data_IF_936926320536
#
_entry.id   IF_936926320536
#
_cell.length_a   1.000
_cell.length_b   1.000
_cell.length_c   1.000
_cell.angle_alpha   90.00
_cell.angle_beta   90.00
_cell.angle_gamma   90.00
#
_symmetry.space_group_name_H-M   'P 1'
#
loop_
_entity.id
_entity.type
_entity.pdbx_description
1 polymer ?
#
# COMPACT_ATOMS: atom_id res chain seq x y z
N UNK A 1 -21.57 -25.46 1.01
CA UNK A 1 -20.29 -25.42 1.68
C UNK A 1 -19.13 -25.40 1.08
N UNK A 2 -18.55 -24.39 0.52
CA UNK A 2 -17.27 -24.54 -0.28
C UNK A 2 -16.16 -24.01 0.23
N UNK A 3 -15.37 -25.19 0.82
CA UNK A 3 -14.38 -24.75 1.80
C UNK A 3 -13.30 -24.29 0.89
N UNK A 4 -13.32 -22.66 0.81
CA UNK A 4 -12.01 -21.96 0.10
C UNK A 4 -10.60 -22.80 0.73
N UNK A 5 -9.74 -23.47 -0.06
CA UNK A 5 -8.54 -23.47 0.29
C UNK A 5 -7.63 -22.39 0.69
N UNK A 6 -7.11 -23.17 1.67
CA UNK A 6 -6.15 -22.11 2.27
C UNK A 6 -5.48 -21.62 1.82
N UNK A 7 -4.88 -20.40 1.71
CA UNK A 7 -4.19 -19.29 1.10
C UNK A 7 -2.25 -20.41 1.04
N UNK A 8 -2.14 -20.49 2.36
CA UNK A 8 -0.78 -21.24 2.76
C UNK A 8 -0.69 -22.42 1.87
N UNK A 9 -1.52 -23.42 1.38
CA UNK A 9 -1.65 -24.41 0.49
C UNK A 9 -2.19 -24.03 -1.21
N UNK A 10 -2.17 -23.02 -1.13
CA UNK A 10 -1.79 -22.33 -2.87
C UNK A 10 -1.00 -21.15 -2.98
N UNK A 11 0.01 -20.74 -2.21
CA UNK A 11 1.40 -20.06 -2.53
C UNK A 11 1.79 -20.92 -1.68
N UNK A 12 3.36 -21.41 -2.52
CA UNK A 12 4.55 -21.93 -1.82
C UNK A 12 5.28 -20.46 -1.08
N UNK A 13 5.80 -21.18 0.15
CA UNK A 13 6.55 -20.82 1.11
C UNK A 13 7.72 -19.65 0.51
N UNK A 14 8.37 -20.33 -0.82
CA UNK A 14 9.37 -19.79 -2.02
C UNK A 14 8.63 -18.68 -2.26
N UNK A 15 7.65 -18.43 -3.18
CA UNK A 15 7.02 -17.65 -3.55
C UNK A 15 6.77 -16.42 -2.50
N UNK A 16 6.05 -16.60 -1.36
CA UNK A 16 5.61 -15.36 -0.64
C UNK A 16 7.02 -15.09 -0.10
N UNK A 17 8.47 -15.62 0.34
CA UNK A 17 9.60 -15.03 0.61
C UNK A 17 10.30 -14.12 -0.44
N UNK A 18 9.95 -14.40 -1.57
CA UNK A 18 10.44 -13.74 -3.15
C UNK A 18 9.54 -12.59 -3.05
N UNK A 19 8.60 -12.89 -2.98
CA UNK A 19 7.47 -11.57 -3.23
C UNK A 19 7.49 -11.01 -1.92
N UNK A 20 7.89 -10.71 -0.79
CA UNK A 20 8.00 -10.35 0.57
C UNK A 20 9.64 -9.28 -0.37
N UNK A 21 10.55 -9.78 -0.07
CA UNK A 21 12.24 -9.27 -0.56
C UNK A 21 11.65 -8.34 -1.92
N UNK A 22 10.88 -8.85 -3.06
CA UNK A 22 10.68 -8.05 -4.04
C UNK A 22 9.70 -6.81 -3.73
N UNK A 23 9.22 -6.60 -2.66
CA UNK A 23 8.24 -5.57 -1.85
C UNK A 23 8.91 -5.36 -1.63
N UNK A 24 9.87 -5.43 -0.61
CA UNK A 24 10.30 -4.66 0.16
C UNK A 24 11.66 -3.65 -0.66
N UNK A 25 12.46 -4.31 -1.77
CA UNK A 25 12.91 -3.60 -2.69
C UNK A 25 12.21 -2.58 -3.71
N UNK A 26 10.64 -3.11 -4.08
CA UNK A 26 10.27 -2.24 -5.40
C UNK A 26 8.81 -1.29 -4.55
N UNK A 27 8.82 -1.69 -3.53
CA UNK A 27 7.26 -0.99 -2.84
C UNK A 27 6.73 -2.10 -4.01
N UNK A 28 5.42 -0.46 -4.35
CA UNK A 28 4.14 -0.80 -5.10
C UNK A 28 4.47 -1.20 -6.75
N UNK A 29 5.43 -0.83 -7.06
CA UNK A 29 5.84 -2.03 -8.14
C UNK A 29 6.59 -2.81 -8.70
N UNK A 30 6.63 -3.89 -7.51
CA UNK A 30 7.23 -5.00 -7.46
C UNK A 30 6.20 -5.72 -8.28
N UNK A 31 6.85 -6.79 -8.90
CA UNK A 31 5.87 -8.23 -9.68
C UNK A 31 5.83 -9.47 -8.65
N UNK A 32 4.98 -9.69 -8.09
CA UNK A 32 4.68 -10.60 -7.50
C UNK A 32 4.31 -12.15 -8.15
N UNK A 33 4.17 -13.43 -7.08
CA UNK A 33 3.19 -14.54 -7.47
C UNK A 33 2.41 -14.57 -6.93
N UNK A 34 1.36 -14.54 -7.37
CA UNK A 34 -0.16 -14.64 -6.40
C UNK A 34 -1.10 -15.90 -7.39
N UNK A 35 -0.89 -17.20 -6.20
CA UNK A 35 -2.12 -18.56 -6.76
C UNK A 35 -1.46 -18.56 -8.15
N UNK A 36 -0.09 -18.60 -8.11
CA UNK A 36 0.66 -19.68 -9.39
C UNK A 36 0.35 -18.01 -10.85
N UNK A 37 0.11 -17.04 -10.48
CA UNK A 37 0.23 -16.32 -11.89
C UNK A 37 0.90 -15.05 -11.09
N UNK A 38 1.71 -14.46 -11.94
CA UNK A 38 2.20 -13.02 -12.19
C UNK A 38 1.68 -11.98 -12.34
N UNK A 39 1.79 -11.16 -11.75
CA UNK A 39 0.94 -9.56 -11.54
C UNK A 39 1.71 -8.68 -10.50
N UNK A 40 1.17 -7.21 -11.42
CA UNK A 40 1.97 -6.45 -10.02
C UNK A 40 1.30 -6.69 -9.02
N UNK A 41 1.86 -5.71 -7.67
CA UNK A 41 1.28 -5.57 -6.51
C UNK A 41 0.30 -4.58 -6.28
N UNK A 42 0.70 -3.72 -6.94
CA UNK A 42 -0.28 -2.93 -6.78
C UNK A 42 -1.44 -3.03 -7.50
N UNK A 43 -1.52 -4.11 -8.43
CA UNK A 43 -3.15 -4.52 -9.25
C UNK A 43 -3.80 -5.57 -8.45
N UNK A 44 -2.64 -6.70 -7.55
CA UNK A 44 -3.51 -7.30 -6.37
C UNK A 44 -4.39 -6.68 -5.97
N UNK A 45 -3.03 -5.16 -4.93
CA UNK A 45 -4.09 -4.60 -4.18
C UNK A 45 -5.23 -3.90 -4.82
N UNK A 46 -5.08 -3.09 -5.22
CA UNK A 46 -6.42 -2.71 -6.28
C UNK A 46 -7.66 -3.68 -6.19
N UNK A 47 -7.31 -4.39 -7.05
CA UNK A 47 -8.58 -5.35 -7.28
C UNK A 47 -9.09 -6.65 -6.57
N UNK A 48 -8.19 -7.01 -5.77
CA UNK A 48 -8.97 -8.31 -4.39
C UNK A 48 -8.66 -7.62 -3.34
N UNK A 49 -7.42 -6.96 -2.45
CA UNK A 49 -7.08 -7.21 -1.35
C UNK A 49 -7.58 -5.84 -0.48
N UNK A 50 -7.78 -4.93 -1.36
CA UNK A 50 -8.34 -3.71 -0.76
C UNK A 50 -9.76 -3.69 -0.35
N UNK A 51 -10.65 -3.88 -1.92
CA UNK A 51 -11.59 -4.47 -1.77
C UNK A 51 -12.37 -5.93 -0.55
N UNK A 52 -11.60 -7.03 -0.38
CA UNK A 52 -11.62 -7.89 0.15
C UNK A 52 -11.23 -7.34 2.08
N UNK A 53 -10.28 -6.51 2.17
CA UNK A 53 -10.30 -5.97 3.41
C UNK A 53 -11.69 -5.08 3.90
N UNK A 54 -11.96 -4.09 3.09
CA UNK A 54 -13.34 -3.32 2.81
C UNK A 54 -14.59 -4.48 3.55
N UNK A 55 -15.00 -5.47 2.73
CA UNK A 55 -15.63 -6.28 3.03
C UNK A 55 -16.08 -7.05 4.15
N UNK A 56 -14.29 -7.31 4.13
CA UNK A 56 -13.92 -8.37 5.80
C UNK A 56 -14.50 -6.80 7.15
N UNK A 57 -14.10 -5.69 7.05
CA UNK A 57 -13.83 -5.23 8.43
C UNK A 57 -15.97 -4.42 8.37
N UNK A 58 -16.44 -4.47 7.46
CA UNK A 58 -18.27 -4.13 7.00
C UNK A 58 -18.43 -5.51 7.83
N UNK A 59 -18.06 -6.55 7.85
CA UNK A 59 -18.67 -7.85 8.52
C UNK A 59 -18.31 -7.98 9.82
N UNK A 60 -17.01 -7.39 10.55
CA UNK A 60 -16.60 -7.09 11.90
C UNK A 60 -17.43 -5.75 12.10
N UNK A 61 -18.38 -5.29 11.41
CA UNK A 61 -18.93 -4.24 12.18
C UNK A 61 -18.45 -3.13 12.59
N UNK A 62 -16.93 -3.17 11.75
CA UNK A 62 -16.47 -1.29 11.99
C UNK A 62 -17.28 -0.22 11.11
N UNK A 63 -16.74 0.80 12.27
CA UNK A 63 -17.99 1.71 11.64
C UNK A 63 -17.48 2.21 10.43
N UNK A 64 -18.53 2.58 9.68
CA UNK A 64 -18.83 3.16 8.21
C UNK A 64 -17.33 4.38 7.96
N UNK A 65 -17.42 5.43 9.02
CA UNK A 65 -16.50 6.04 8.99
C UNK A 65 -14.74 6.01 9.33
N UNK A 66 -14.60 5.06 10.04
CA UNK A 66 -13.41 4.38 9.83
C UNK A 66 -13.06 3.65 8.58
N UNK A 67 -13.70 2.54 8.13
CA UNK A 67 -13.75 2.41 6.89
C UNK A 67 -13.36 3.39 5.47
N UNK A 68 -14.07 4.24 5.74
CA UNK A 68 -14.43 5.49 4.52
C UNK A 68 -12.99 6.28 4.81
N UNK A 69 -12.72 6.48 5.93
CA UNK A 69 -11.41 7.29 6.19
C UNK A 69 -10.42 7.01 5.82
N UNK A 70 -10.06 5.49 6.45
CA UNK A 70 -8.82 4.54 6.32
C UNK A 70 -8.44 3.80 5.19
N UNK A 71 -9.58 2.80 4.51
CA UNK A 71 -9.37 2.08 3.27
C UNK A 71 -9.85 3.44 2.18
N UNK A 72 -10.90 4.21 2.14
CA UNK A 72 -10.99 4.38 0.65
C UNK A 72 -10.54 5.87 0.32
N UNK A 73 -10.05 6.76 1.80
CA UNK A 73 -9.75 7.91 1.85
C UNK A 73 -7.99 8.18 1.52
N UNK A 74 -7.42 6.74 2.37
CA UNK A 74 -6.36 6.66 2.84
C UNK A 74 -5.29 5.87 2.14
N UNK A 75 -5.88 4.71 2.11
CA UNK A 75 -5.00 2.93 2.12
C UNK A 75 -5.04 3.13 -0.04
N UNK A 76 -6.55 3.46 -0.11
CA UNK A 76 -6.64 2.86 -1.85
C UNK A 76 -6.46 3.95 -2.84
N UNK A 77 -6.45 5.42 -2.52
CA UNK A 77 -5.53 6.67 -3.10
C UNK A 77 -3.89 6.40 -3.07
N UNK A 78 -3.39 6.29 -1.66
CA UNK A 78 -1.75 5.65 -1.90
C UNK A 78 -1.25 4.28 -2.80
N UNK A 79 -2.00 3.42 -2.69
CA UNK A 79 -2.05 2.41 -3.50
C UNK A 79 -1.69 2.83 -5.28
N UNK A 80 -3.17 3.38 -5.30
CA UNK A 80 -3.79 3.79 -7.08
C UNK A 80 -2.62 4.54 -7.46
N UNK A 81 -2.30 5.91 -6.39
CA UNK A 81 -1.20 6.65 -7.29
C UNK A 81 0.22 6.46 -7.19
N UNK A 82 0.70 5.07 -6.45
CA UNK A 82 2.06 4.78 -6.09
C UNK A 82 2.53 5.54 -4.84
N UNK A 83 1.91 6.20 -4.26
CA UNK A 83 2.58 7.49 -3.60
C UNK A 83 2.64 7.20 -1.75
N UNK A 84 3.44 6.79 -1.76
CA UNK A 84 3.97 6.56 0.00
C UNK A 84 4.82 7.27 0.68
N UNK A 85 4.93 7.07 2.28
CA UNK A 85 5.80 8.08 2.53
C UNK A 85 7.16 7.62 1.97
N UNK A 86 7.51 6.80 1.64
CA UNK A 86 9.21 6.44 1.15
C UNK A 86 9.29 7.03 0.05
N UNK A 87 8.22 6.58 -1.08
CA UNK A 87 8.09 7.21 -2.28
C UNK A 87 8.50 8.56 -2.52
N UNK A 88 7.51 9.22 -1.54
CA UNK A 88 7.32 10.75 -1.74
C UNK A 88 8.58 11.52 -0.90
N UNK A 89 9.76 10.57 0.24
CA UNK A 89 11.11 11.19 0.55
C UNK A 89 12.37 11.15 -0.37
N UNK A 90 11.78 10.07 -0.97
CA UNK A 90 12.82 9.89 -2.31
C UNK A 90 12.96 10.76 -3.27
N UNK A 91 11.65 11.12 -3.74
CA UNK A 91 10.96 11.79 -4.43
C UNK A 91 11.87 13.60 -4.22
N UNK A 92 11.49 14.04 -3.29
CA UNK A 92 11.96 15.48 -2.86
C UNK A 92 13.12 15.06 -2.89
N UNK A 93 14.35 14.40 -2.24
CA UNK A 93 15.56 14.07 -2.60
C UNK A 93 16.22 14.07 -4.00
N UNK A 94 15.39 13.51 -4.88
CA UNK A 94 15.42 13.51 -6.09
C UNK A 94 15.50 14.95 -6.81
N UNK A 95 14.12 15.97 -6.09
CA UNK A 95 14.03 17.08 -6.38
C UNK A 95 15.20 18.26 -6.13
N UNK A 96 15.29 17.91 -4.63
CA UNK A 96 15.80 18.98 -3.74
C UNK A 96 17.06 18.64 -3.24
N UNK A 97 17.89 17.76 -3.69
CA UNK A 97 19.35 16.96 -3.15
C UNK A 97 19.39 16.35 -2.04
N UNK A 98 20.15 16.44 -1.62
CA UNK A 98 20.15 15.77 0.85
C UNK A 98 19.87 16.55 1.51
N UNK A 99 18.64 17.26 0.89
CA UNK A 99 18.13 18.56 1.72
C UNK A 99 17.25 17.42 3.18
N UNK A 100 18.14 16.66 4.32
CA UNK A 100 16.88 15.91 4.92
C UNK A 100 16.27 16.54 5.80
N UNK A 101 16.46 18.35 6.26
CA UNK A 101 16.82 19.18 7.07
C UNK A 101 15.04 19.53 6.28
N UNK A 102 15.11 20.24 5.17
CA UNK A 102 13.87 20.58 4.69
C UNK A 102 13.07 19.80 4.40
N UNK A 103 13.06 18.37 3.85
CA UNK A 103 12.53 17.25 3.80
C UNK A 103 11.72 16.73 5.35
N UNK A 104 12.07 16.94 6.08
CA UNK A 104 12.08 16.74 7.49
C UNK A 104 10.82 17.88 7.65
N UNK A 105 11.25 18.72 7.97
CA UNK A 105 10.22 19.99 7.80
C UNK A 105 8.88 20.23 7.56
N UNK A 106 9.55 19.59 5.59
CA UNK A 106 8.21 19.42 5.00
C UNK A 106 7.21 18.58 5.13
N UNK A 107 7.55 17.32 5.89
CA UNK A 107 7.17 16.74 6.05
C UNK A 107 6.20 16.25 7.02
N UNK A 108 6.76 16.97 8.19
CA UNK A 108 5.90 17.16 9.48
C UNK A 108 4.52 18.38 9.17
N UNK A 109 5.10 19.29 8.71
CA UNK A 109 4.05 20.63 8.08
C UNK A 109 2.60 19.81 7.58
N UNK A 110 3.16 19.13 6.54
CA UNK A 110 2.06 18.23 6.11
C UNK A 110 1.28 17.05 6.73
N UNK A 111 2.16 16.26 7.91
CA UNK A 111 1.44 15.32 9.01
C UNK A 111 0.78 16.31 9.72
N UNK A 112 0.85 17.12 10.40
CA UNK A 112 0.46 18.48 11.47
C UNK A 112 -1.18 18.27 10.87
N UNK A 113 -1.52 18.81 9.72
CA UNK A 113 -2.85 19.36 9.06
C UNK A 113 -3.44 18.00 8.48
N UNK A 114 -2.29 16.39 8.79
CA UNK A 114 -3.57 15.20 8.48
C UNK A 114 -3.88 15.05 7.15
N UNK A 115 -2.69 15.88 6.30
CA UNK A 115 -2.83 15.49 4.93
C UNK A 115 -2.49 14.22 4.52
N UNK A 116 -3.10 13.47 3.90
CA UNK A 116 -2.57 11.69 3.54
C UNK A 116 -1.72 12.12 2.06
N UNK A 117 -0.10 11.27 2.56
CA UNK A 117 1.17 11.51 1.90
C UNK A 117 0.24 11.17 0.22
N UNK A 118 -0.43 11.09 -0.45
CA UNK A 118 -0.72 10.50 -1.66
C UNK A 118 -1.21 11.83 -2.07
N UNK A 119 -1.17 12.98 -1.20
CA UNK A 119 -1.92 14.23 -1.50
C UNK A 119 -0.85 14.96 -1.53
N UNK A 120 0.19 14.81 -1.17
CA UNK A 120 1.31 16.04 -0.89
C UNK A 120 2.45 16.16 -2.57
N UNK A 121 2.17 17.12 -2.64
CA UNK A 121 3.52 18.03 -3.87
C UNK A 121 4.59 17.46 -3.30
N UNK A 122 5.85 17.60 -4.22
CA UNK A 122 6.85 17.22 -3.98
C UNK A 122 7.83 18.76 -4.13
#
# INVERSE_FOLDING_TARGET
>A
SCQSKALEESITFTDCKENFYKCAQKGLAADIVWLGKKLKVQELLLDQLIPMAKNGLEKLNISFSDIQLYINETIYPRVLNGQNGSHWQRAYIGCHGRDFQGMSQRYWEQQKENIPVHSWSI
#
